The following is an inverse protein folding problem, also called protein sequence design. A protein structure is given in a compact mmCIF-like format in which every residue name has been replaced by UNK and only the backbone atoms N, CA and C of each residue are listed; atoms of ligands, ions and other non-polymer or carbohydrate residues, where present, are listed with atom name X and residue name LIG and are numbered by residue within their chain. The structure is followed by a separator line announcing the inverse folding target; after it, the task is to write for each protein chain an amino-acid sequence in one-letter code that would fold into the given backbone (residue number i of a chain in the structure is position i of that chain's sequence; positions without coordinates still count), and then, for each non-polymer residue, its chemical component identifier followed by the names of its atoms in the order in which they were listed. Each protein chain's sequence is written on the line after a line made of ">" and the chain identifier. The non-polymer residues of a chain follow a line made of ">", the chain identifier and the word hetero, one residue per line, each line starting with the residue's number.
data_IF_489434869197
#
_entry.id   IF_489434869197
#
_cell.length_a   1.000
_cell.length_b   1.000
_cell.length_c   1.000
_cell.angle_alpha   90.00
_cell.angle_beta   90.00
_cell.angle_gamma   90.00
#
_symmetry.space_group_name_H-M   'P 1'
#
loop_
_entity.id
_entity.type
_entity.pdbx_description
1 polymer ?
#
# COMPACT_ATOMS: atom_id res chain seq x y z
N UNK A 1 -37.15 -30.56 -31.90
CA UNK A 1 -37.81 -29.49 -31.24
C UNK A 1 -37.98 -29.24 -30.10
N UNK A 2 -36.89 -29.50 -28.90
CA UNK A 2 -37.18 -30.13 -27.36
C UNK A 2 -36.74 -29.21 -26.98
N UNK A 3 -38.00 -28.53 -26.39
CA UNK A 3 -37.88 -27.24 -25.02
C UNK A 3 -37.55 -27.79 -23.75
N UNK A 4 -36.44 -27.74 -23.13
CA UNK A 4 -36.22 -27.84 -21.91
C UNK A 4 -36.57 -27.00 -20.98
N UNK A 5 -37.63 -27.22 -20.51
CA UNK A 5 -38.12 -26.49 -19.17
C UNK A 5 -37.11 -26.37 -18.13
N UNK A 6 -36.80 -25.47 -17.55
CA UNK A 6 -35.99 -25.15 -16.12
C UNK A 6 -36.66 -25.33 -15.25
N UNK A 7 -37.03 -26.23 -14.13
CA UNK A 7 -37.76 -26.32 -13.07
C UNK A 7 -36.43 -26.30 -11.94
N UNK A 8 -37.94 -25.09 -11.33
CA UNK A 8 -37.05 -24.42 -9.86
C UNK A 8 -37.87 -25.60 -9.03
N UNK A 9 -36.89 -26.40 -8.08
CA UNK A 9 -37.60 -27.40 -6.96
C UNK A 9 -36.94 -26.16 -6.03
N UNK A 10 -37.83 -25.64 -5.21
CA UNK A 10 -38.55 -24.73 -3.91
C UNK A 10 -38.47 -25.79 -3.15
N UNK A 11 -37.74 -25.99 -1.82
CA UNK A 11 -37.47 -26.66 -1.03
C UNK A 11 -38.13 -26.16 0.44
N UNK A 12 -39.37 -25.81 0.96
CA UNK A 12 -40.18 -25.19 1.82
C UNK A 12 -38.99 -25.69 3.57
N UNK A 13 -38.39 -24.74 3.77
CA UNK A 13 -37.64 -24.61 5.40
C UNK A 13 -38.04 -23.39 6.01
N UNK A 14 -38.05 -22.97 7.46
CA UNK A 14 -38.51 -22.04 7.93
C UNK A 14 -37.47 -20.67 7.96
N UNK A 15 -38.26 -19.83 8.22
CA UNK A 15 -37.17 -18.76 8.22
C UNK A 15 -36.12 -18.52 8.68
N UNK A 16 -34.89 -19.15 8.61
CA UNK A 16 -33.29 -18.23 9.10
C UNK A 16 -32.31 -18.86 8.81
N UNK A 17 -31.67 -18.38 7.44
CA UNK A 17 -30.50 -18.61 6.57
C UNK A 17 -30.90 -19.09 5.24
N UNK A 18 -31.10 -17.71 3.74
CA UNK A 18 -31.28 -18.65 2.83
C UNK A 18 -29.49 -18.55 2.17
N UNK A 19 -29.21 -19.61 2.13
CA UNK A 19 -27.42 -19.48 1.48
C UNK A 19 -28.01 -20.02 0.03
N UNK A 20 -27.80 -18.93 -0.83
CA UNK A 20 -27.54 -19.43 -2.42
C UNK A 20 -26.50 -20.18 -3.07
N UNK A 21 -27.38 -21.57 -3.21
CA UNK A 21 -26.40 -22.84 -4.13
C UNK A 21 -26.39 -22.55 -5.61
N UNK A 22 -25.26 -22.73 -6.07
CA UNK A 22 -24.89 -22.68 -7.29
C UNK A 22 -24.97 -24.03 -8.06
N UNK A 23 -25.27 -24.69 -8.74
CA UNK A 23 -25.59 -26.01 -9.20
C UNK A 23 -24.20 -25.80 -10.95
N UNK A 24 -23.08 -26.23 -10.59
CA UNK A 24 -22.67 -25.79 -11.38
C UNK A 24 -22.64 -27.50 -12.78
N UNK A 25 -22.11 -27.25 -14.40
CA UNK A 25 -22.38 -28.00 -15.03
C UNK A 25 -22.25 -29.44 -14.82
N UNK A 26 -21.97 -30.31 -14.02
CA UNK A 26 -21.89 -31.40 -13.76
C UNK A 26 -22.10 -31.73 -12.89
N UNK A 27 -23.43 -31.29 -11.95
CA UNK A 27 -24.46 -32.51 -11.27
C UNK A 27 -23.64 -32.61 -9.77
N UNK A 28 -22.63 -31.90 -9.59
CA UNK A 28 -21.70 -31.76 -7.97
C UNK A 28 -22.41 -30.15 -7.57
N UNK A 29 -22.90 -30.64 -6.26
CA UNK A 29 -23.04 -29.77 -5.17
C UNK A 29 -22.15 -28.66 -4.62
N UNK A 30 -21.73 -27.44 -5.12
CA UNK A 30 -20.94 -26.80 -4.25
C UNK A 30 -20.90 -26.15 -3.00
N UNK A 31 -20.59 -26.96 -1.88
CA UNK A 31 -21.05 -26.15 -0.68
C UNK A 31 -19.59 -24.98 -0.55
N UNK A 32 -19.62 -23.83 -0.69
CA UNK A 32 -18.43 -22.82 -0.35
C UNK A 32 -17.74 -22.99 1.29
N UNK A 33 -18.10 -23.82 1.85
CA UNK A 33 -17.76 -24.27 3.30
C UNK A 33 -17.35 -25.80 3.20
N UNK A 34 -17.81 -26.34 2.93
CA UNK A 34 -17.09 -27.73 2.35
C UNK A 34 -16.01 -27.77 2.06
N UNK A 35 -15.10 -28.12 3.35
CA UNK A 35 -13.57 -29.22 3.25
C UNK A 35 -13.39 -28.90 2.03
N UNK A 36 -12.26 -27.91 1.49
CA UNK A 36 -11.54 -28.50 0.56
C UNK A 36 -9.84 -29.21 1.25
N UNK A 37 -10.12 -29.48 2.25
CA UNK A 37 -9.34 -29.56 3.23
C UNK A 37 -8.76 -31.20 3.11
N UNK A 38 -9.53 -32.06 2.36
CA UNK A 38 -9.32 -33.63 2.37
C UNK A 38 -8.33 -34.16 1.07
N UNK A 39 -8.19 -33.35 0.31
CA UNK A 39 -7.18 -33.83 -1.23
C UNK A 39 -6.16 -33.54 -0.82
N UNK A 40 -5.26 -32.93 0.18
CA UNK A 40 -3.81 -32.26 0.11
C UNK A 40 -2.82 -33.16 0.56
N UNK A 41 -2.97 -34.06 0.99
CA UNK A 41 -1.73 -35.10 1.14
C UNK A 41 -0.76 -34.64 2.37
N UNK A 42 -0.83 -33.94 3.03
CA UNK A 42 -0.56 -33.95 4.39
C UNK A 42 -0.79 -34.70 5.39
N UNK A 43 0.05 -35.50 6.14
CA UNK A 43 0.04 -36.22 7.16
C UNK A 43 -0.19 -34.99 8.27
N UNK A 44 -0.40 -34.16 9.01
CA UNK A 44 -0.33 -33.35 9.88
C UNK A 44 -1.34 -32.12 9.64
N UNK A 45 -2.56 -32.47 10.41
CA UNK A 45 -3.09 -31.45 10.36
C UNK A 45 -2.69 -29.72 10.44
N UNK A 46 -1.96 -30.02 11.32
CA UNK A 46 -1.35 -28.81 12.21
C UNK A 46 -0.35 -28.26 11.10
N UNK A 47 0.52 -29.09 10.25
CA UNK A 47 1.63 -28.53 9.44
C UNK A 47 0.14 -28.05 7.98
N UNK A 48 -0.67 -28.76 7.95
CA UNK A 48 -1.44 -28.17 6.47
C UNK A 48 -2.62 -26.74 6.81
N UNK A 49 -2.50 -26.74 8.22
CA UNK A 49 -3.30 -25.20 8.59
C UNK A 49 -1.96 -24.67 8.53
N UNK A 50 -0.93 -24.66 9.24
CA UNK A 50 0.38 -23.41 9.08
C UNK A 50 0.94 -23.33 7.67
N UNK A 51 0.77 -24.17 6.34
CA UNK A 51 1.05 -23.77 5.22
C UNK A 51 -0.05 -23.43 4.52
N UNK A 52 -1.13 -23.32 4.87
CA UNK A 52 -2.36 -22.85 4.55
C UNK A 52 -2.31 -20.90 4.73
N UNK A 53 -2.00 -20.91 6.26
CA UNK A 53 -2.08 -19.63 6.67
C UNK A 53 -0.88 -19.01 5.96
N UNK A 54 0.55 -19.40 5.88
CA UNK A 54 1.38 -18.93 5.11
C UNK A 54 1.22 -18.50 3.37
N UNK A 55 0.23 -19.15 2.99
CA UNK A 55 -0.19 -19.63 1.47
C UNK A 55 -1.00 -18.15 1.33
N UNK A 56 -1.40 -17.47 2.20
CA UNK A 56 -2.79 -16.13 2.18
C UNK A 56 -1.51 -15.31 1.95
N UNK A 57 -0.56 -14.91 2.39
CA UNK A 57 0.62 -13.98 1.95
C UNK A 57 1.16 -13.61 0.75
N UNK A 58 1.41 -12.27 0.19
CA UNK A 58 1.38 -11.61 -1.06
C UNK A 58 2.66 -12.75 -1.36
N UNK A 59 2.31 -13.20 -2.82
CA UNK A 59 3.42 -13.52 -3.42
C UNK A 59 4.03 -15.13 -2.91
N UNK A 60 3.46 -15.85 -1.64
CA UNK A 60 3.82 -16.90 -1.68
C UNK A 60 3.00 -18.12 -1.78
N UNK A 61 3.10 -18.56 -2.84
CA UNK A 61 2.04 -19.91 -2.97
C UNK A 61 2.50 -21.42 -2.63
N UNK A 62 1.89 -22.29 -2.13
CA UNK A 62 1.51 -23.63 -1.86
C UNK A 62 3.11 -24.30 -1.23
N UNK A 63 3.61 -24.19 -2.41
CA UNK A 63 5.08 -24.79 -2.57
C UNK A 63 6.24 -24.00 -1.54
N UNK A 64 6.13 -22.59 -1.87
CA UNK A 64 6.99 -21.98 -0.65
C UNK A 64 6.66 -22.14 0.58
N UNK A 65 5.15 -21.78 0.78
CA UNK A 65 4.32 -22.23 2.13
C UNK A 65 5.24 -23.34 3.08
N UNK A 66 4.68 -24.04 2.14
CA UNK A 66 4.94 -25.71 2.66
C UNK A 66 6.94 -25.48 2.73
N UNK A 67 7.99 -24.80 1.85
CA UNK A 67 8.99 -25.16 2.37
C UNK A 67 9.31 -24.38 3.49
N UNK A 68 9.02 -22.95 3.79
CA UNK A 68 8.77 -21.77 4.69
C UNK A 68 8.30 -22.39 6.42
N UNK A 69 7.13 -23.90 6.15
CA UNK A 69 7.15 -24.28 7.65
C UNK A 69 7.67 -25.43 7.91
N UNK A 70 8.38 -26.24 7.25
CA UNK A 70 9.19 -27.27 7.11
C UNK A 70 10.15 -26.98 7.45
N UNK A 71 10.71 -25.29 7.17
CA UNK A 71 12.33 -24.83 7.41
C UNK A 71 11.96 -24.50 9.23
N UNK A 72 10.31 -24.01 9.26
CA UNK A 72 10.31 -23.60 10.76
C UNK A 72 10.10 -24.76 11.74
N UNK A 73 9.79 -25.77 11.36
CA UNK A 73 9.62 -27.17 11.94
C UNK A 73 11.14 -27.91 12.50
N UNK A 74 12.25 -27.13 11.77
CA UNK A 74 13.92 -27.89 12.34
C UNK A 74 14.37 -27.09 12.86
N UNK A 75 13.70 -25.44 12.98
CA UNK A 75 14.05 -24.46 13.86
C UNK A 75 14.13 -24.93 15.72
N UNK A 76 14.63 -24.29 16.23
CA UNK A 76 14.46 -24.39 18.09
C UNK A 76 13.22 -24.05 18.16
N UNK A 77 12.39 -24.22 19.37
CA UNK A 77 10.85 -23.88 19.31
C UNK A 77 11.06 -22.63 19.69
N UNK A 78 12.14 -22.31 20.94
CA UNK A 78 12.25 -20.46 21.47
C UNK A 78 12.70 -19.74 19.89
N UNK A 79 13.19 -19.89 18.46
CA UNK A 79 13.21 -18.98 17.61
C UNK A 79 12.01 -18.97 16.74
N UNK A 80 11.54 -19.83 17.02
CA UNK A 80 10.06 -19.95 16.61
C UNK A 80 8.94 -18.84 17.48
N UNK A 81 9.06 -19.22 18.92
CA UNK A 81 8.20 -18.45 19.47
C UNK A 81 8.54 -17.03 19.54
N UNK A 82 10.04 -16.41 19.23
CA UNK A 82 10.23 -15.04 19.13
C UNK A 82 9.84 -14.15 17.79
N UNK A 83 10.05 -15.18 16.68
CA UNK A 83 9.40 -14.85 15.51
C UNK A 83 7.29 -14.81 15.66
N UNK A 84 7.41 -15.38 15.83
CA UNK A 84 5.59 -15.45 16.44
C UNK A 84 4.92 -14.38 17.40
N UNK A 85 6.06 -14.16 18.58
CA UNK A 85 5.61 -13.16 18.88
C UNK A 85 6.18 -11.56 18.55
N UNK A 86 7.13 -11.54 17.37
CA UNK A 86 7.55 -10.17 17.31
C UNK A 86 6.35 -9.90 16.00
N UNK A 87 5.29 -10.81 15.54
CA UNK A 87 4.62 -10.47 14.43
C UNK A 87 3.33 -10.27 15.58
N UNK A 88 3.12 -10.63 16.28
CA UNK A 88 2.05 -10.13 17.23
C UNK A 88 2.18 -8.90 18.02
N UNK A 89 3.54 -8.73 18.42
CA UNK A 89 4.02 -7.41 18.88
C UNK A 89 3.59 -6.35 17.72
N UNK A 90 4.34 -6.29 16.68
CA UNK A 90 4.39 -5.71 15.25
C UNK A 90 2.75 -5.50 15.70
N UNK A 91 1.58 -6.14 15.07
CA UNK A 91 0.61 -5.81 14.61
C UNK A 91 -0.63 -5.18 16.22
N UNK A 92 -0.08 -5.61 17.19
CA UNK A 92 -0.55 -4.82 18.16
C UNK A 92 -0.15 -3.90 18.78
N UNK A 93 1.01 -3.10 18.38
CA UNK A 93 1.50 -2.17 18.93
C UNK A 93 1.94 -1.17 18.34
N UNK A 94 1.91 -1.29 17.19
CA UNK A 94 2.21 -0.36 15.45
C UNK A 94 1.11 -0.01 15.02
N UNK A 95 1.30 1.88 15.21
CA UNK A 95 -0.27 2.39 15.01
C UNK A 95 0.49 3.43 14.17
N UNK A 96 -0.77 4.34 13.61
CA UNK A 96 -0.23 5.37 12.57
C UNK A 96 0.15 6.45 13.77
N UNK A 97 1.54 7.14 13.19
CA UNK A 97 1.39 8.67 13.63
C UNK A 97 0.40 9.37 13.93
N UNK A 98 0.10 10.47 14.88
CA UNK A 98 -1.13 11.13 14.70
C UNK A 98 -0.99 12.21 13.91
N UNK A 99 0.87 12.91 13.37
CA UNK A 99 0.51 13.90 12.84
C UNK A 99 0.72 13.43 11.28
N UNK A 100 1.58 12.40 10.83
CA UNK A 100 2.14 12.30 9.46
C UNK A 100 1.51 11.00 8.97
N UNK A 101 0.84 10.40 9.92
CA UNK A 101 0.39 9.32 9.37
C UNK A 101 1.45 7.78 8.86
N UNK A 102 2.57 8.64 9.12
CA UNK A 102 3.92 7.02 9.12
C UNK A 102 3.77 6.05 10.13
N UNK A 103 4.07 4.97 10.00
CA UNK A 103 4.05 4.19 10.87
C UNK A 103 4.82 4.27 12.30
N UNK A 104 4.33 4.10 13.18
CA UNK A 104 5.24 4.52 14.77
C UNK A 104 4.80 3.05 15.81
N UNK A 105 5.51 2.97 16.80
CA UNK A 105 5.07 2.53 17.87
C UNK A 105 5.10 3.61 19.37
N UNK A 106 4.92 4.50 19.11
CA UNK A 106 4.37 5.40 20.07
C UNK A 106 3.65 7.02 19.45
N UNK A 107 2.91 7.96 19.91
CA UNK A 107 2.16 8.40 19.54
C UNK A 107 2.48 9.76 18.35
N UNK A 108 3.87 9.99 17.96
CA UNK A 108 4.23 10.69 17.31
C UNK A 108 6.01 9.95 16.87
N UNK A 109 6.14 9.58 15.31
CA UNK A 109 7.43 8.77 14.97
C UNK A 109 8.44 9.83 14.96
N UNK A 110 9.68 9.08 15.05
CA UNK A 110 11.03 9.68 15.28
C UNK A 110 11.07 10.90 14.34
N UNK A 111 10.79 11.20 13.21
CA UNK A 111 11.03 12.15 12.39
C UNK A 111 9.72 13.59 12.76
N UNK A 112 8.69 12.81 13.20
CA UNK A 112 7.51 14.41 13.40
C UNK A 112 8.07 14.51 14.86
N UNK A 113 9.10 13.74 15.92
CA UNK A 113 9.20 14.02 17.61
C UNK A 113 10.48 14.71 16.97
N UNK A 114 11.54 14.48 15.93
CA UNK A 114 12.83 15.46 15.88
C UNK A 114 13.28 16.83 15.75
N UNK A 115 13.38 17.50 16.41
CA UNK A 115 13.61 19.05 16.36
C UNK A 115 14.47 19.57 15.57
N UNK A 116 15.38 18.68 15.16
CA UNK A 116 16.49 19.04 14.15
C UNK A 116 15.99 18.76 12.59
N UNK A 117 14.79 18.44 12.34
CA UNK A 117 13.74 18.24 11.33
C UNK A 117 13.57 20.21 11.05
N UNK A 118 13.05 20.39 9.55
CA UNK A 118 12.35 21.66 8.96
C UNK A 118 10.68 21.26 9.25
N UNK A 119 10.08 21.54 9.81
CA UNK A 119 9.53 21.03 10.25
C UNK A 119 7.54 22.16 9.77
N UNK A 120 8.46 23.39 8.70
CA UNK A 120 8.04 24.13 7.49
C UNK A 120 7.84 23.72 6.32
N UNK A 121 8.71 22.23 6.42
CA UNK A 121 8.86 21.77 5.06
C UNK A 121 8.07 19.87 5.02
N UNK A 122 7.05 20.05 4.39
CA UNK A 122 6.15 18.94 4.25
C UNK A 122 6.63 18.04 3.01
N UNK A 123 7.35 16.78 2.90
CA UNK A 123 6.86 16.14 1.90
C UNK A 123 5.70 14.95 2.09
N UNK A 124 4.69 15.35 1.05
CA UNK A 124 3.73 14.30 0.67
C UNK A 124 4.09 13.19 -0.10
N UNK A 125 4.00 11.88 0.35
CA UNK A 125 4.01 10.91 -0.32
C UNK A 125 2.67 9.75 -0.03
N UNK A 126 2.56 9.01 -0.90
CA UNK A 126 1.43 7.93 -1.06
C UNK A 126 1.64 7.01 0.00
N UNK A 127 3.38 5.73 -0.08
CA UNK A 127 2.98 5.16 1.34
C UNK A 127 4.27 5.31 2.65
N UNK A 128 4.13 4.55 2.90
CA UNK A 128 5.14 4.43 4.09
C UNK A 128 7.02 4.10 3.57
N UNK A 129 6.82 3.43 2.49
CA UNK A 129 7.73 2.71 1.39
C UNK A 129 8.50 3.87 1.16
N UNK A 130 7.65 4.72 0.42
CA UNK A 130 8.34 6.06 -0.08
C UNK A 130 8.64 6.75 1.14
N UNK A 131 8.43 6.71 2.14
CA UNK A 131 9.05 7.65 3.33
C UNK A 131 10.37 6.66 3.25
N UNK A 132 10.45 5.78 3.48
CA UNK A 132 11.80 4.98 3.56
C UNK A 132 12.68 5.21 2.48
N UNK A 133 12.08 5.16 1.21
CA UNK A 133 12.96 5.44 0.20
C UNK A 133 13.21 7.05 0.01
N UNK A 134 12.84 8.01 0.43
CA UNK A 134 13.67 9.46 1.13
C UNK A 134 14.35 9.62 1.92
N UNK A 135 14.28 8.71 2.83
CA UNK A 135 15.11 9.06 4.14
C UNK A 135 16.43 8.32 3.79
N UNK A 136 16.53 7.04 2.89
CA UNK A 136 18.05 6.55 2.73
C UNK A 136 18.69 7.53 1.64
N UNK A 137 18.13 8.33 1.46
CA UNK A 137 19.06 9.74 0.49
C UNK A 137 19.91 10.25 1.21
N UNK A 138 19.33 10.30 2.27
CA UNK A 138 19.89 11.41 3.75
C UNK A 138 19.54 12.92 3.17
N UNK A 139 19.54 13.34 1.99
CA UNK A 139 19.28 14.36 1.63
C UNK A 139 17.76 15.51 1.99
N UNK A 140 16.76 15.00 2.27
CA UNK A 140 15.62 15.45 2.95
C UNK A 140 15.78 15.84 4.64
N UNK A 141 15.71 16.53 4.79
CA UNK A 141 15.36 17.42 6.27
C UNK A 141 14.63 17.73 6.73
N UNK A 142 12.96 17.84 6.03
CA UNK A 142 11.79 18.03 6.40
C UNK A 142 11.16 16.83 7.33
N UNK A 143 9.83 16.98 7.34
CA UNK A 143 8.56 16.50 7.75
C UNK A 143 7.88 15.27 6.66
N UNK A 144 7.32 14.47 7.15
CA UNK A 144 6.28 13.69 6.06
C UNK A 144 4.96 13.72 6.31
N UNK A 145 4.26 13.57 5.23
CA UNK A 145 2.35 13.04 5.43
C UNK A 145 2.37 11.96 4.37
N UNK A 146 1.97 10.96 4.92
CA UNK A 146 1.59 9.92 4.56
C UNK A 146 0.45 9.64 4.00
N UNK A 147 -0.12 9.88 2.68
CA UNK A 147 -1.38 9.91 2.29
C UNK A 147 -2.20 8.31 2.45
N UNK A 148 -1.55 7.06 2.67
CA UNK A 148 -2.42 5.80 2.70
C UNK A 148 -3.00 5.33 1.50
N UNK A 149 -2.31 6.16 0.52
CA UNK A 149 -2.70 5.59 -1.53
C UNK A 149 -3.16 7.22 -1.80
N UNK A 150 -3.08 6.93 -3.10
CA UNK A 150 -3.83 7.96 -4.10
C UNK A 150 -5.58 7.59 -4.89
N UNK A 151 -5.89 9.15 -5.24
CA UNK A 151 -7.15 9.22 -5.74
C UNK A 151 -7.16 8.09 -6.60
N UNK A 152 -7.85 6.81 -6.61
CA UNK A 152 -8.45 5.81 -7.94
C UNK A 152 -9.37 5.55 -7.74
N UNK A 153 -10.49 6.00 -8.93
CA UNK A 153 -12.27 5.97 -9.04
C UNK A 153 -11.80 4.47 -9.58
N UNK A 154 -11.41 3.66 -10.05
CA UNK A 154 -11.47 2.15 -10.18
C UNK A 154 -11.07 1.12 -9.55
N UNK A 155 -10.76 2.27 -8.62
CA UNK A 155 -9.92 1.36 -6.94
C UNK A 155 -11.58 1.27 -6.19
N UNK A 156 -12.29 2.51 -6.14
CA UNK A 156 -13.36 3.02 -5.12
C UNK A 156 -12.25 4.05 -4.38
N UNK A 157 -11.21 4.26 -4.81
CA UNK A 157 -10.56 5.16 -3.27
C UNK A 157 -10.75 6.87 -3.90
N UNK A 158 -11.62 7.40 -3.23
CA UNK A 158 -11.63 9.14 -3.06
C UNK A 158 -10.88 9.60 -2.18
N UNK A 159 -11.23 10.70 -1.81
CA UNK A 159 -9.97 11.89 -1.60
C UNK A 159 -10.44 11.43 0.25
N UNK A 160 -11.64 10.99 0.47
CA UNK A 160 -12.45 10.80 1.79
C UNK A 160 -11.44 9.26 2.27
N UNK A 161 -10.66 8.76 1.56
CA UNK A 161 -10.29 7.30 2.08
C UNK A 161 -9.10 7.83 2.43
N UNK A 162 -8.21 8.40 1.98
CA UNK A 162 -7.03 9.29 2.58
C UNK A 162 -6.44 10.16 2.96
N UNK A 163 -5.94 10.68 3.51
CA UNK A 163 -5.03 11.36 4.32
C UNK A 163 -5.37 13.08 3.89
N UNK A 164 -6.01 13.17 2.94
CA UNK A 164 -6.01 14.66 2.50
C UNK A 164 -6.31 15.42 3.23
N UNK A 165 -7.47 15.68 4.19
CA UNK A 165 -7.92 16.33 5.26
C UNK A 165 -6.96 16.89 6.36
N UNK A 166 -6.27 15.40 6.80
CA UNK A 166 -5.50 15.94 7.48
C UNK A 166 -4.30 16.85 7.27
N UNK A 167 -3.93 17.02 5.87
CA UNK A 167 -2.65 16.99 4.98
C UNK A 167 -3.06 18.90 5.57
N UNK A 168 -4.58 19.14 5.17
CA UNK A 168 -4.88 20.54 4.84
C UNK A 168 -4.89 20.92 6.43
N UNK A 169 -5.34 20.59 7.09
CA UNK A 169 -5.67 20.98 8.68
C UNK A 169 -3.95 21.60 9.21
N UNK A 170 -2.99 20.86 8.78
CA UNK A 170 -1.95 21.00 9.45
C UNK A 170 -0.97 22.32 8.49
N UNK A 171 -1.70 22.69 6.90
CA UNK A 171 -1.01 23.62 6.72
C UNK A 171 -1.65 25.00 6.85
N UNK A 172 -3.36 24.26 7.59
CA UNK A 172 -3.85 25.95 7.56
C UNK A 172 -3.50 26.54 9.25
N UNK A 173 -2.46 25.62 9.96
CA UNK A 173 -2.09 26.18 10.80
C UNK A 173 -0.54 27.72 10.57
N UNK A 174 -0.55 26.99 9.32
CA UNK A 174 -0.05 28.97 9.22
C UNK A 174 1.67 28.24 9.06
N UNK A 175 2.31 27.51 9.46
CA UNK A 175 3.77 27.11 10.17
C UNK A 175 4.10 26.46 8.74
N UNK A 176 3.53 26.24 8.13
CA UNK A 176 4.23 24.98 6.69
C UNK A 176 4.42 26.40 5.53
N UNK A 177 5.82 26.28 5.09
CA UNK A 177 6.47 27.28 4.41
C UNK A 177 6.06 26.59 2.75
N UNK A 178 6.24 25.28 2.65
CA UNK A 178 6.44 24.46 1.72
C UNK A 178 5.82 22.93 1.93
N UNK A 179 5.24 22.58 0.32
CA UNK A 179 4.61 21.10 0.66
C UNK A 179 5.30 20.59 -0.55
N UNK A 180 6.16 19.50 -0.81
CA UNK A 180 6.81 18.81 -1.47
C UNK A 180 6.02 17.68 -1.97
N UNK A 181 5.38 17.73 -3.68
CA UNK A 181 4.25 16.27 -4.00
C UNK A 181 5.47 15.11 -4.35
N UNK A 182 5.42 14.34 -3.27
CA UNK A 182 6.12 12.91 -4.06
C UNK A 182 5.38 12.14 -4.09
N UNK A 183 4.39 12.17 -4.90
CA UNK A 183 3.19 11.28 -5.49
C UNK A 183 3.69 10.26 -6.80
N UNK A 184 3.50 9.15 -7.11
CA UNK A 184 3.64 8.18 -8.00
C UNK A 184 3.99 8.96 -9.26
N UNK A 185 4.39 8.99 -10.33
CA UNK A 185 3.96 9.57 -11.83
C UNK A 185 3.16 8.98 -13.05
N UNK A 186 2.04 8.68 -12.29
CA UNK A 186 0.76 7.95 -12.76
C UNK A 186 -0.32 8.80 -13.13
N UNK A 187 -1.52 8.56 -14.20
CA UNK A 187 -2.09 9.47 -13.95
C UNK A 187 -3.04 9.53 -12.57
N UNK A 188 -3.34 8.48 -12.16
CA UNK A 188 -3.91 8.73 -10.20
C UNK A 188 -3.05 9.43 -9.70
N UNK A 189 -1.55 9.48 -10.04
CA UNK A 189 -1.05 10.57 -8.82
C UNK A 189 -0.49 11.71 -9.22
N UNK A 190 -0.85 11.80 -10.54
CA UNK A 190 -1.29 13.47 -10.90
C UNK A 190 -2.54 14.21 -10.60
N UNK A 191 -3.42 13.17 -10.71
CA UNK A 191 -4.92 13.63 -10.48
C UNK A 191 -4.90 14.22 -8.98
N UNK A 192 -4.26 13.33 -8.10
CA UNK A 192 -4.08 13.13 -6.85
C UNK A 192 -3.31 14.86 -6.55
N UNK A 193 -2.35 14.99 -7.07
CA UNK A 193 -1.61 16.18 -6.89
C UNK A 193 -1.79 17.01 -7.40
N UNK A 194 -3.16 16.96 -8.43
CA UNK A 194 -3.71 18.69 -8.90
C UNK A 194 -4.79 18.76 -7.88
N UNK A 195 -5.13 17.63 -7.26
CA UNK A 195 -6.48 17.92 -6.38
C UNK A 195 -6.00 18.25 -4.62
N UNK A 196 -4.56 17.81 -4.02
CA UNK A 196 -4.34 18.08 -3.48
C UNK A 196 -3.74 20.05 -3.49
N UNK A 197 -3.07 20.05 -4.70
CA UNK A 197 -2.60 21.87 -5.13
C UNK A 197 -4.12 23.06 -4.93
N UNK A 198 -5.36 22.23 -5.54
CA UNK A 198 -6.37 22.96 -5.77
C UNK A 198 -7.15 23.16 -4.36
N UNK A 199 -6.57 22.21 -3.63
CA UNK A 199 -7.03 22.75 -2.14
C UNK A 199 -6.09 23.37 -1.09
N UNK A 200 -5.13 23.89 -1.51
CA UNK A 200 -4.10 24.40 -0.55
C UNK A 200 -3.63 25.80 -1.82
N UNK A 201 -4.70 26.13 -2.78
CA UNK A 201 -4.64 27.24 -3.41
C UNK A 201 -5.07 28.32 -2.37
N UNK A 202 -5.73 28.59 -1.60
CA UNK A 202 -5.91 29.69 -0.67
C UNK A 202 -5.31 29.83 0.38
N UNK A 203 -3.71 28.87 0.70
CA UNK A 203 -2.99 29.16 1.26
C UNK A 203 -1.74 29.50 1.15
N UNK A 204 -1.17 30.56 2.41
CA UNK A 204 0.47 30.68 1.56
C UNK A 204 1.58 29.89 1.60
N UNK A 205 0.96 28.97 1.37
CA UNK A 205 2.31 27.75 0.93
C UNK A 205 2.47 27.53 -0.32
N UNK A 206 4.28 27.44 -0.70
CA UNK A 206 4.53 27.32 -2.05
C UNK A 206 4.42 25.11 -2.01
N UNK A 207 4.10 24.93 -2.97
CA UNK A 207 3.23 23.86 -3.39
C UNK A 207 4.78 23.41 -4.71
N UNK A 208 5.24 22.04 -4.62
CA UNK A 208 6.32 22.07 -5.26
C UNK A 208 6.37 20.28 -5.79
N UNK A 209 6.96 19.88 -6.68
CA UNK A 209 6.69 18.40 -6.99
C UNK A 209 8.02 18.42 -7.24
N UNK A 210 8.44 16.72 -7.33
CA UNK A 210 9.93 15.87 -7.14
C UNK A 210 10.43 16.34 -8.89
N UNK A 211 11.53 16.86 -9.38
CA UNK A 211 11.87 16.64 -10.81
C UNK A 211 11.48 15.49 -11.12
N UNK A 212 11.12 15.28 -12.41
CA UNK A 212 10.65 14.33 -13.31
C UNK A 212 11.93 14.20 -14.59
N UNK A 213 12.68 13.08 -14.66
CA UNK A 213 13.43 13.12 -15.62
C UNK A 213 14.28 11.79 -16.11
N UNK A 214 15.02 11.87 -16.99
CA UNK A 214 15.98 10.53 -17.23
C UNK A 214 16.50 10.24 -16.02
N UNK A 215 16.85 8.65 -15.83
CA UNK A 215 17.40 8.39 -14.48
C UNK A 215 19.12 8.67 -14.69
N UNK A 216 19.55 9.01 -13.46
CA UNK A 216 21.21 8.96 -13.86
C UNK A 216 21.76 7.45 -14.00
N UNK A 217 22.52 7.39 -15.01
CA UNK A 217 23.02 6.11 -15.66
C UNK A 217 22.52 5.82 -16.99
N UNK A 218 21.16 6.15 -17.27
CA UNK A 218 20.21 5.43 -18.36
C UNK A 218 20.64 5.96 -19.49
N UNK A 219 20.32 5.10 -20.41
CA UNK A 219 20.70 5.17 -22.16
C UNK A 219 19.74 6.11 -22.52
N UNK A 220 19.59 7.33 -23.38
CA UNK A 220 18.90 8.07 -23.82
C UNK A 220 17.60 6.66 -24.67
N UNK A 221 17.88 5.87 -25.45
CA UNK A 221 17.46 5.16 -26.12
C UNK A 221 16.84 3.90 -25.66
N UNK A 222 16.81 3.80 -24.35
CA UNK A 222 15.74 2.98 -23.29
C UNK A 222 14.78 4.04 -22.77
N UNK A 223 15.29 5.18 -22.76
CA UNK A 223 13.74 5.93 -22.01
C UNK A 223 12.84 5.96 -23.18
N UNK A 224 11.55 6.21 -22.19
CA UNK A 224 10.16 6.32 -22.93
C UNK A 224 9.94 7.68 -23.61
N UNK A 225 9.20 7.77 -24.58
CA UNK A 225 9.16 9.27 -25.49
C UNK A 225 8.64 10.14 -24.13
N UNK A 226 7.62 9.80 -23.17
CA UNK A 226 7.19 11.11 -22.51
C UNK A 226 8.10 11.58 -21.40
N UNK A 227 9.01 10.42 -21.06
CA UNK A 227 10.21 11.04 -19.81
C UNK A 227 11.10 11.75 -20.38
N UNK A 228 11.43 11.48 -22.10
CA UNK A 228 11.95 12.36 -22.59
C UNK A 228 11.80 13.64 -23.12
N UNK A 229 10.71 13.52 -23.74
CA UNK A 229 9.67 15.30 -23.76
C UNK A 229 10.14 15.53 -22.33
N UNK A 230 9.36 15.35 -21.25
CA UNK A 230 9.41 16.05 -20.15
C UNK A 230 11.17 16.52 -19.90
N UNK A 231 11.96 15.79 -19.56
CA UNK A 231 13.23 16.14 -19.91
C UNK A 231 13.92 17.18 -20.35
N UNK A 232 13.77 16.88 -21.98
CA UNK A 232 13.62 18.53 -22.80
C UNK A 232 13.13 19.44 -22.27
N UNK A 233 11.59 19.83 -21.77
CA UNK A 233 10.94 20.95 -21.52
C UNK A 233 11.47 21.58 -20.49
N UNK A 234 11.29 20.32 -19.19
CA UNK A 234 12.34 20.87 -17.87
C UNK A 234 13.73 20.91 -17.68
N UNK A 235 14.70 20.82 -18.96
CA UNK A 235 15.73 21.13 -18.83
C UNK A 235 16.84 22.49 -17.99
N UNK A 236 17.71 22.05 -17.67
CA UNK A 236 18.23 23.01 -16.32
C UNK A 236 19.89 23.56 -17.05
N UNK A 237 20.30 24.75 -16.96
CA UNK A 237 21.18 25.02 -17.16
C UNK A 237 22.15 24.24 -17.02
N UNK A 238 23.27 23.71 -17.18
CA UNK A 238 24.71 22.97 -16.92
C UNK A 238 25.30 23.51 -15.67
N UNK A 239 25.35 24.79 -15.60
CA UNK A 239 26.39 25.29 -14.18
C UNK A 239 25.29 24.63 -13.01
N UNK A 240 23.91 24.62 -13.34
CA UNK A 240 23.13 24.81 -12.12
C UNK A 240 23.12 23.11 -11.50
N UNK A 241 23.82 22.04 -12.40
CA UNK A 241 24.09 20.68 -12.53
C UNK A 241 25.48 20.42 -11.37
N UNK A 242 26.18 21.25 -11.64
CA UNK A 242 27.91 21.16 -10.77
C UNK A 242 27.66 21.83 -9.91
N UNK A 243 26.52 22.26 -9.10
CA UNK A 243 26.27 22.85 -7.69
C UNK A 243 25.78 22.03 -6.98
N UNK A 244 26.54 21.14 -6.29
CA UNK A 244 26.21 19.42 -5.88
C UNK A 244 26.56 20.35 -4.26
#
# INVERSE_FOLDING_TARGET
>A
MIAIQTGLITLNRPANKRKKLRIGLKGVIFDPNSDLMDASGYSSKLLEKAVFEFSKLPGIGRKTALRLVLHLLKQDPEEVHILTSSLNELRSKVHHCRICHNITDSETCSVCSNPARDHGLICVVESIRDVMALENTQLYHGVYHVLGGIISPMEGIGPAQITISSLINRVSSGEIREVVLALSATMEGDATNYYIFRKLEDYPVKVTILARGVAIGDELEYTDEITLGRSLLNRTPFEDSLRK
#
